data_IF_747205878643
#
_entry.id   IF_747205878643
#
_cell.length_a   1.000
_cell.length_b   1.000
_cell.length_c   1.000
_cell.angle_alpha   90.00
_cell.angle_beta   90.00
_cell.angle_gamma   90.00
#
_symmetry.space_group_name_H-M   'P 1'
#
loop_
_entity.id
_entity.type
_entity.pdbx_description
1 polymer ?
#
# COMPACT_ATOMS: atom_id res chain seq x y z
N UNK A 1 -36.70 -61.06 38.08
CA UNK A 1 -36.39 -59.65 38.85
C UNK A 1 -35.67 -58.53 38.15
N UNK A 2 -36.58 -57.07 37.58
CA UNK A 2 -36.11 -56.46 36.57
C UNK A 2 -35.17 -55.92 36.26
N UNK A 3 -34.74 -55.33 35.36
CA UNK A 3 -35.57 -53.84 34.51
C UNK A 3 -35.71 -53.87 33.07
N UNK A 4 -36.57 -53.13 32.60
CA UNK A 4 -36.77 -53.08 31.08
C UNK A 4 -36.76 -50.96 30.95
N UNK A 5 -35.67 -50.67 30.46
CA UNK A 5 -35.82 -49.45 29.35
C UNK A 5 -35.56 -48.05 30.34
N UNK A 6 -35.05 -46.83 29.66
CA UNK A 6 -35.22 -46.80 28.20
C UNK A 6 -33.62 -45.47 27.98
N UNK A 7 -33.26 -46.15 26.91
CA UNK A 7 -32.76 -44.79 25.96
C UNK A 7 -33.57 -43.93 25.99
N UNK A 8 -32.46 -42.65 25.92
CA UNK A 8 -33.10 -41.47 25.69
C UNK A 8 -32.91 -41.01 24.70
N UNK A 9 -34.20 -40.98 23.78
CA UNK A 9 -34.87 -39.93 22.65
C UNK A 9 -34.33 -38.16 22.95
N UNK A 10 -33.46 -38.34 22.05
CA UNK A 10 -32.95 -37.01 21.13
C UNK A 10 -34.01 -36.30 20.33
N UNK A 11 -34.76 -35.89 20.01
CA UNK A 11 -35.33 -35.44 18.92
C UNK A 11 -34.89 -35.06 18.07
N UNK A 12 -34.55 -35.25 16.73
CA UNK A 12 -34.21 -34.84 16.06
C UNK A 12 -34.91 -33.82 15.27
N UNK A 13 -35.45 -32.19 15.10
CA UNK A 13 -36.11 -31.56 14.68
C UNK A 13 -35.98 -31.18 13.42
N UNK A 14 -36.29 -31.72 12.87
CA UNK A 14 -36.45 -31.96 11.39
C UNK A 14 -36.73 -30.67 10.77
N UNK A 15 -35.60 -29.87 10.63
CA UNK A 15 -35.41 -28.40 10.22
C UNK A 15 -36.13 -28.06 8.65
N UNK A 16 -37.32 -27.59 8.65
CA UNK A 16 -38.20 -27.36 7.24
C UNK A 16 -37.22 -26.82 6.07
N UNK A 17 -36.77 -27.59 4.97
CA UNK A 17 -36.25 -26.72 3.90
C UNK A 17 -36.81 -25.87 3.73
N UNK A 18 -37.02 -24.05 3.89
CA UNK A 18 -37.65 -23.48 3.38
C UNK A 18 -37.17 -23.32 1.82
N UNK A 19 -38.40 -23.94 0.61
CA UNK A 19 -38.06 -23.91 -0.33
C UNK A 19 -38.31 -22.41 -1.20
N UNK A 20 -37.59 -21.57 -0.77
CA UNK A 20 -37.33 -20.18 -2.35
C UNK A 20 -36.43 -20.41 -2.83
N UNK A 21 -37.06 -20.70 -4.10
CA UNK A 21 -36.87 -21.21 -5.85
C UNK A 21 -35.12 -20.34 -5.81
N UNK A 22 -34.31 -20.78 -5.51
CA UNK A 22 -32.69 -19.76 -5.60
C UNK A 22 -32.60 -19.98 -7.37
N UNK A 23 -32.51 -18.74 -7.48
CA UNK A 23 -32.19 -17.84 -8.49
C UNK A 23 -30.84 -18.87 -8.99
N UNK A 24 -30.75 -19.53 -9.93
CA UNK A 24 -29.67 -20.40 -10.20
C UNK A 24 -28.77 -18.86 -11.17
N UNK A 25 -28.82 -18.27 -11.08
CA UNK A 25 -27.80 -17.08 -11.71
C UNK A 25 -26.35 -17.93 -12.16
N UNK A 26 -26.11 -18.32 -12.91
CA UNK A 26 -24.77 -19.08 -13.56
C UNK A 26 -23.47 -17.99 -12.56
N UNK A 27 -22.79 -18.74 -11.59
CA UNK A 27 -21.41 -17.70 -12.00
C UNK A 27 -21.10 -17.69 -13.25
N UNK A 28 -20.73 -16.62 -13.82
CA UNK A 28 -20.16 -16.27 -15.11
C UNK A 28 -19.17 -16.89 -15.60
N UNK A 29 -19.31 -17.55 -16.97
CA UNK A 29 -18.20 -17.81 -17.53
C UNK A 29 -16.61 -17.37 -17.92
N UNK A 30 -16.49 -16.54 -16.68
CA UNK A 30 -14.49 -16.32 -16.73
C UNK A 30 -14.06 -17.75 -16.41
N UNK A 31 -13.80 -18.08 -17.22
CA UNK A 31 -12.87 -19.52 -16.96
C UNK A 31 -11.71 -19.37 -16.27
N UNK A 32 -10.86 -18.07 -16.01
CA UNK A 32 -9.29 -17.88 -15.44
C UNK A 32 -8.78 -17.96 -13.72
N UNK A 33 -10.15 -18.32 -13.35
CA UNK A 33 -9.88 -18.19 -11.82
C UNK A 33 -10.83 -19.14 -10.77
N UNK A 34 -11.24 -20.20 -10.50
CA UNK A 34 -12.13 -21.04 -9.79
C UNK A 34 -10.79 -21.51 -8.57
N UNK A 35 -11.19 -21.44 -7.67
CA UNK A 35 -10.76 -21.86 -6.44
C UNK A 35 -10.54 -23.30 -6.39
N UNK A 36 -9.14 -24.08 -5.89
CA UNK A 36 -9.28 -25.46 -5.98
C UNK A 36 -8.30 -25.60 -4.20
N UNK A 37 -8.17 -27.06 -4.39
CA UNK A 37 -7.19 -27.10 -3.41
C UNK A 37 -5.19 -27.18 -3.58
N UNK A 38 -5.78 -26.72 -4.86
CA UNK A 38 -3.86 -26.05 -4.95
C UNK A 38 -3.83 -24.65 -4.85
N UNK A 39 -5.00 -23.62 -4.71
CA UNK A 39 -5.22 -22.66 -4.77
C UNK A 39 -3.75 -21.95 -3.37
N UNK A 40 -3.17 -21.01 -3.60
CA UNK A 40 -2.47 -20.29 -2.86
C UNK A 40 -2.20 -19.52 -1.73
N UNK A 41 -2.35 -18.96 -0.77
CA UNK A 41 -2.47 -17.49 -0.17
C UNK A 41 -1.75 -16.35 0.03
N UNK A 42 -2.15 -15.02 -0.47
CA UNK A 42 -1.44 -13.96 -0.47
C UNK A 42 -2.45 -12.81 0.65
N UNK A 43 -1.90 -11.94 1.17
CA UNK A 43 -3.10 -11.28 2.60
C UNK A 43 -2.36 -10.21 2.63
N UNK A 44 -3.01 -9.18 3.43
CA UNK A 44 -2.83 -7.80 3.72
C UNK A 44 -3.72 -8.14 5.15
N UNK A 45 -2.67 -7.96 6.28
CA UNK A 45 -2.65 -7.68 7.65
C UNK A 45 -2.89 -6.14 8.31
N UNK A 46 -3.71 -6.11 8.79
CA UNK A 46 -4.04 -4.66 9.41
C UNK A 46 -5.19 -4.54 10.57
N UNK A 47 -5.54 -3.80 11.18
CA UNK A 47 -6.14 -3.46 12.31
C UNK A 47 -6.77 -1.86 12.39
N UNK A 48 -7.88 -1.34 11.91
CA UNK A 48 -9.17 -2.01 11.21
C UNK A 48 -8.57 -2.37 9.61
N UNK A 49 -8.66 -3.07 8.59
CA UNK A 49 -8.69 -3.16 7.86
C UNK A 49 -9.49 -3.32 6.74
N UNK A 50 -10.86 -3.64 6.83
CA UNK A 50 -11.91 -3.54 5.99
C UNK A 50 -12.21 -2.74 5.06
N UNK A 51 -11.59 -1.46 5.11
CA UNK A 51 -11.52 -0.37 4.22
C UNK A 51 -10.21 -0.28 2.73
N UNK A 52 -9.42 -1.54 3.05
CA UNK A 52 -8.26 -2.06 2.26
C UNK A 52 -8.82 -2.42 0.81
N UNK A 53 -8.39 -1.41 -0.05
CA UNK A 53 -8.23 -1.31 -1.53
C UNK A 53 -7.39 -2.79 -2.57
N UNK A 54 -6.14 -2.47 -1.35
CA UNK A 54 -5.34 -3.94 -1.75
C UNK A 54 -6.12 -5.11 -2.76
N UNK A 55 -6.70 -5.62 -2.11
CA UNK A 55 -7.58 -7.16 -2.80
C UNK A 55 -8.15 -6.93 -3.84
N UNK A 56 -8.34 -5.97 -4.28
CA UNK A 56 -9.10 -5.99 -5.71
C UNK A 56 -7.99 -5.55 -6.61
N UNK A 57 -6.80 -5.08 -6.30
CA UNK A 57 -6.04 -4.62 -6.86
C UNK A 57 -5.07 -6.37 -7.25
N UNK A 58 -4.55 -6.51 -6.10
CA UNK A 58 -3.82 -7.73 -6.25
C UNK A 58 -4.70 -8.78 -6.91
N UNK A 59 -5.53 -8.89 -6.58
CA UNK A 59 -6.57 -10.31 -7.04
C UNK A 59 -6.59 -10.04 -8.75
N UNK A 60 -6.55 -9.24 -9.24
CA UNK A 60 -6.80 -8.62 -10.56
C UNK A 60 -5.17 -8.56 -10.91
N UNK A 61 -4.18 -8.09 -10.85
CA UNK A 61 -2.68 -8.60 -11.25
C UNK A 61 -2.31 -10.06 -11.23
N UNK A 62 -2.65 -10.89 -9.86
CA UNK A 62 -2.79 -12.59 -9.49
C UNK A 62 -3.87 -13.56 -10.86
N UNK A 63 -4.67 -12.66 -11.37
CA UNK A 63 -5.41 -13.15 -11.96
C UNK A 63 -4.66 -12.99 -13.87
N UNK A 64 -4.18 -12.11 -14.29
CA UNK A 64 -3.82 -11.46 -15.46
C UNK A 64 -2.23 -12.48 -15.12
N UNK A 65 -1.66 -12.64 -14.37
CA UNK A 65 -0.35 -13.32 -14.37
C UNK A 65 -0.90 -14.81 -14.45
N UNK A 66 -1.87 -15.61 -14.38
CA UNK A 66 -2.33 -16.79 -14.46
C UNK A 66 -2.20 -17.85 -13.50
N UNK A 67 -2.00 -16.75 -11.89
CA UNK A 67 -1.62 -17.49 -10.76
C UNK A 67 -2.91 -18.44 -10.21
N UNK A 68 -2.52 -19.30 -9.80
CA UNK A 68 -3.47 -20.13 -9.02
C UNK A 68 -3.46 -19.75 -7.63
N UNK A 69 -3.34 -18.29 -7.05
CA UNK A 69 -3.44 -17.77 -5.93
C UNK A 69 -4.26 -16.74 -5.77
N UNK A 70 -4.79 -16.85 -4.12
CA UNK A 70 -5.85 -15.51 -4.04
C UNK A 70 -5.33 -14.76 -2.67
N UNK A 71 -5.55 -13.25 -2.99
CA UNK A 71 -5.29 -12.21 -2.34
C UNK A 71 -6.57 -12.09 -1.24
N UNK A 72 -6.22 -11.92 0.36
CA UNK A 72 -7.41 -12.25 1.28
C UNK A 72 -7.00 -10.35 2.18
N UNK A 73 -7.98 -10.28 2.76
CA UNK A 73 -7.74 -8.96 3.87
C UNK A 73 -8.33 -9.77 5.40
N UNK A 74 -7.45 -9.44 6.31
CA UNK A 74 -7.24 -10.38 7.74
C UNK A 74 -7.16 -9.14 8.96
N UNK A 75 -8.04 -9.19 9.57
CA UNK A 75 -8.22 -7.84 11.06
C UNK A 75 -7.79 -8.82 12.03
N UNK A 76 -6.18 -8.13 12.43
CA UNK A 76 -5.09 -9.42 12.97
C UNK A 76 -5.26 -7.95 13.71
N UNK A 77 -5.34 -8.56 15.43
CA UNK A 77 -4.87 -7.37 16.29
C UNK A 77 -3.38 -7.24 16.81
N UNK A 78 -3.14 -6.01 16.99
CA UNK A 78 -1.32 -5.75 17.65
C UNK A 78 -0.75 -6.83 18.21
N UNK A 79 -1.50 -7.31 18.93
CA UNK A 79 -0.84 -8.54 20.17
C UNK A 79 -1.02 -10.23 19.37
N UNK A 80 -1.57 -10.03 18.38
CA UNK A 80 -1.79 -11.55 17.53
C UNK A 80 -1.04 -11.70 16.54
N UNK A 81 0.30 -10.75 15.93
CA UNK A 81 0.97 -10.56 15.09
C UNK A 81 1.30 -11.71 14.47
N UNK A 82 2.33 -11.83 15.95
CA UNK A 82 3.22 -13.39 15.48
C UNK A 82 2.74 -14.27 15.36
N UNK A 83 1.52 -14.88 16.39
CA UNK A 83 0.68 -15.53 15.74
C UNK A 83 0.07 -15.88 14.61
N UNK A 84 -0.51 -14.68 14.02
CA UNK A 84 -0.85 -14.79 12.63
C UNK A 84 0.12 -14.69 11.68
N UNK A 85 1.61 -14.00 11.77
CA UNK A 85 2.72 -14.42 11.23
C UNK A 85 3.12 -15.75 10.98
N UNK A 86 3.13 -16.79 12.10
CA UNK A 86 3.46 -17.94 12.62
C UNK A 86 2.20 -18.69 11.87
N UNK A 87 1.08 -18.53 11.58
CA UNK A 87 0.33 -19.20 11.20
C UNK A 87 0.15 -19.08 9.47
N UNK A 88 0.23 -17.93 8.75
CA UNK A 88 1.17 -17.50 7.50
C UNK A 88 2.03 -18.25 7.35
N UNK A 89 3.01 -19.00 7.72
CA UNK A 89 4.54 -19.38 7.40
C UNK A 89 4.02 -20.98 7.64
N UNK A 90 3.10 -21.55 8.81
CA UNK A 90 2.58 -22.92 8.70
C UNK A 90 1.91 -23.33 7.53
N UNK A 91 1.02 -22.22 6.75
CA UNK A 91 -0.22 -22.30 5.56
C UNK A 91 0.36 -22.13 4.58
N UNK A 92 1.76 -21.53 4.29
CA UNK A 92 2.51 -21.52 3.40
C UNK A 92 2.29 -20.35 2.06
N UNK A 93 2.33 -19.25 2.86
CA UNK A 93 1.15 -17.65 1.96
C UNK A 93 2.93 -17.86 1.28
N UNK A 94 2.11 -17.19 -0.07
CA UNK A 94 3.54 -16.70 -0.70
C UNK A 94 4.16 -15.46 -0.13
N UNK A 95 3.54 -14.72 0.37
CA UNK A 95 3.78 -13.39 1.12
C UNK A 95 2.09 -12.47 1.77
N UNK A 96 2.83 -11.45 2.58
CA UNK A 96 1.93 -10.33 3.18
C UNK A 96 1.76 -9.20 2.93
N UNK A 97 1.30 -8.59 2.57
CA UNK A 97 1.22 -7.15 3.04
C UNK A 97 0.96 -6.95 4.97
N UNK A 98 1.43 -5.71 5.08
CA UNK A 98 1.19 -5.18 6.35
C UNK A 98 0.64 -3.86 6.28
N UNK A 99 -0.55 -3.39 6.38
CA UNK A 99 -0.98 -1.67 7.07
C UNK A 99 -0.64 -1.45 8.61
N UNK A 100 -1.24 -0.28 8.54
CA UNK A 100 -1.72 -0.25 10.40
C UNK A 100 -2.34 -0.91 10.83
N UNK A 101 -1.68 -1.56 12.36
CA UNK A 101 -0.51 -0.59 12.89
C UNK A 101 0.81 -1.48 12.76
N UNK A 102 1.25 -2.21 12.05
CA UNK A 102 1.96 -3.59 11.96
C UNK A 102 2.99 -3.46 11.56
N UNK A 103 3.16 -2.60 10.49
CA UNK A 103 4.52 -2.05 9.81
C UNK A 103 5.77 -1.90 10.63
N UNK A 104 5.23 -1.53 12.14
CA UNK A 104 7.21 -1.19 12.93
C UNK A 104 7.09 -2.65 13.62
N UNK A 105 5.94 -3.22 14.51
CA UNK A 105 6.25 -4.30 15.08
C UNK A 105 7.01 -5.26 14.31
N UNK A 106 6.40 -5.70 12.61
CA UNK A 106 7.37 -6.65 12.10
C UNK A 106 8.89 -6.87 11.82
N UNK A 107 9.25 -5.40 12.18
CA UNK A 107 10.77 -5.52 12.05
C UNK A 107 11.33 -6.72 13.65
N UNK A 108 10.71 -6.58 14.22
CA UNK A 108 11.19 -7.68 15.33
C UNK A 108 10.67 -9.40 15.07
N UNK A 109 9.62 -9.39 14.14
CA UNK A 109 9.06 -10.71 14.10
C UNK A 109 9.44 -11.55 12.35
N UNK A 110 10.04 -10.76 11.91
CA UNK A 110 10.32 -11.56 10.65
C UNK A 110 11.96 -11.78 10.75
N UNK A 111 11.68 -13.27 10.07
CA UNK A 111 13.10 -13.80 10.31
C UNK A 111 14.72 -13.06 9.53
N UNK A 112 14.31 -12.18 8.61
CA UNK A 112 15.25 -11.57 8.02
C UNK A 112 14.80 -10.29 7.83
N UNK A 113 15.72 -9.02 7.59
CA UNK A 113 14.91 -7.77 7.25
C UNK A 113 16.22 -7.30 6.29
N UNK A 114 14.81 -7.23 4.98
CA UNK A 114 15.84 -6.29 3.59
C UNK A 114 16.50 -5.01 4.46
N UNK A 115 17.76 -4.71 3.69
CA UNK A 115 18.71 -3.53 3.93
C UNK A 115 17.62 -2.00 4.33
N UNK A 116 16.83 -2.02 3.15
CA UNK A 116 16.38 -0.66 2.98
C UNK A 116 15.05 -0.88 4.00
N UNK A 117 13.99 -2.22 4.40
CA UNK A 117 13.18 -2.10 5.74
C UNK A 117 13.95 -1.46 6.64
N UNK A 118 15.08 -1.98 6.55
CA UNK A 118 15.64 -1.62 8.23
C UNK A 118 16.10 -0.13 8.06
N UNK A 119 16.69 0.74 7.44
CA UNK A 119 16.52 1.76 6.94
C UNK A 119 15.44 2.37 7.60
N UNK A 120 14.35 2.16 6.61
CA UNK A 120 13.23 3.13 7.34
C UNK A 120 12.16 2.44 8.10
N UNK A 121 12.70 1.60 9.17
CA UNK A 121 12.29 1.69 10.60
C UNK A 121 11.03 0.74 9.99
N UNK A 122 10.61 0.19 9.29
CA UNK A 122 9.14 -0.60 8.55
C UNK A 122 9.27 -1.49 7.75
N UNK A 123 8.48 -2.67 8.19
CA UNK A 123 7.98 -3.80 7.11
C UNK A 123 6.70 -3.25 6.54
N UNK A 124 6.57 -3.14 5.32
CA UNK A 124 5.31 -3.50 4.76
C UNK A 124 4.80 -4.56 3.68
N UNK A 125 6.03 -5.35 3.43
CA UNK A 125 5.89 -6.63 2.81
C UNK A 125 6.98 -7.71 3.59
N UNK A 126 6.06 -9.01 3.27
CA UNK A 126 6.58 -9.96 3.90
C UNK A 126 6.53 -11.20 2.31
N UNK A 127 8.00 -11.73 2.08
CA UNK A 127 7.63 -12.59 1.18
C UNK A 127 7.94 -14.07 2.07
N UNK A 128 7.70 -15.40 1.80
CA UNK A 128 8.24 -16.18 2.43
C UNK A 128 9.16 -17.16 1.58
N UNK A 129 9.71 -17.56 2.00
CA UNK A 129 10.97 -18.56 1.51
C UNK A 129 11.16 -20.22 1.91
N UNK A 130 11.02 -21.17 1.22
CA UNK A 130 11.54 -22.22 1.55
C UNK A 130 13.12 -23.08 1.34
N UNK A 131 13.27 -23.68 2.09
CA UNK A 131 14.67 -24.32 2.01
C UNK A 131 15.03 -25.65 1.30
N UNK A 132 15.65 -25.68 0.51
CA UNK A 132 15.70 -26.56 -0.41
C UNK A 132 16.48 -27.38 0.08
N UNK A 133 17.18 -29.06 -0.22
CA UNK A 133 17.89 -29.79 0.47
C UNK A 133 19.50 -29.24 0.22
N UNK A 134 19.53 -28.36 -0.87
CA UNK A 134 21.33 -28.12 -0.72
C UNK A 134 21.82 -27.43 0.19
N UNK A 135 20.29 -26.70 1.16
CA UNK A 135 20.66 -25.54 1.65
C UNK A 135 20.08 -23.61 1.25
N UNK A 136 19.77 -24.15 -0.08
CA UNK A 136 19.83 -22.60 -0.72
C UNK A 136 18.03 -22.55 -0.51
N UNK A 137 17.66 -21.10 -0.25
CA UNK A 137 16.18 -20.65 -0.10
C UNK A 137 15.73 -20.06 -1.46
N UNK A 138 14.06 -20.38 -1.54
CA UNK A 138 13.57 -19.96 -2.75
C UNK A 138 12.35 -19.47 -2.45
N UNK A 139 12.21 -18.10 -2.78
CA UNK A 139 10.78 -17.90 -2.92
C UNK A 139 9.64 -18.80 -2.93
N UNK A 140 8.46 -19.29 -2.19
CA UNK A 140 7.48 -19.36 -1.92
C UNK A 140 6.77 -19.82 -3.12
N UNK A 141 6.25 -18.43 -3.91
CA UNK A 141 5.55 -17.98 -5.45
C UNK A 141 6.46 -18.34 -6.29
N UNK A 142 8.06 -18.48 -6.11
CA UNK A 142 8.94 -18.69 -7.36
C UNK A 142 8.60 -20.22 -7.32
N UNK A 143 8.52 -21.21 -6.42
CA UNK A 143 8.45 -22.93 -6.19
C UNK A 143 7.42 -22.98 -7.26
N UNK A 144 8.05 -24.47 -7.69
CA UNK A 144 7.31 -25.42 -8.43
C UNK A 144 6.04 -25.93 -7.62
N UNK A 145 6.35 -26.33 -6.60
CA UNK A 145 5.75 -26.86 -5.57
C UNK A 145 6.09 -26.52 -4.17
N UNK A 146 5.63 -25.26 -3.42
CA UNK A 146 5.64 -24.87 -2.06
C UNK A 146 5.50 -25.94 -1.29
N UNK A 147 4.82 -27.03 -1.36
CA UNK A 147 3.97 -27.94 -0.50
C UNK A 147 5.46 -28.82 0.13
N UNK A 148 6.36 -28.67 -1.13
CA UNK A 148 7.69 -29.78 -0.46
C UNK A 148 8.82 -29.54 0.98
N UNK A 149 8.57 -28.13 0.86
CA UNK A 149 9.20 -27.56 1.80
C UNK A 149 8.91 -27.28 3.04
N UNK A 150 9.72 -28.09 4.28
CA UNK A 150 9.70 -28.70 5.59
C UNK A 150 9.90 -27.20 6.56
N UNK A 151 11.28 -26.70 6.01
CA UNK A 151 11.91 -25.36 6.93
C UNK A 151 11.02 -23.74 5.84
N UNK A 152 10.85 -23.22 6.61
CA UNK A 152 10.03 -21.95 5.83
C UNK A 152 10.66 -20.66 6.54
N UNK A 153 11.17 -19.76 6.03
CA UNK A 153 11.33 -18.43 6.68
C UNK A 153 10.34 -17.07 6.44
N UNK A 154 10.96 -16.21 7.19
CA UNK A 154 10.00 -15.19 5.99
C UNK A 154 10.58 -13.83 6.09
N UNK A 155 10.92 -13.01 4.34
CA UNK A 155 11.72 -11.88 4.81
C UNK A 155 11.08 -10.68 4.54
N UNK A 156 11.16 -9.71 4.97
CA UNK A 156 10.34 -8.46 5.19
C UNK A 156 11.12 -7.27 4.24
N UNK A 157 10.37 -6.80 3.52
CA UNK A 157 10.37 -5.23 2.84
C UNK A 157 9.79 -4.09 3.21
N UNK A 158 10.18 -2.95 2.43
CA UNK A 158 9.39 -2.21 2.28
C UNK A 158 9.51 -1.57 1.16
N UNK A 159 7.69 -1.35 0.57
CA UNK A 159 8.24 -1.45 -1.22
C UNK A 159 6.83 0.03 -0.92
N UNK A 160 6.42 0.77 0.60
CA UNK A 160 6.20 1.96 0.94
C UNK A 160 6.71 3.05 -0.25
N UNK A 161 8.12 3.00 0.81
CA UNK A 161 9.11 4.10 0.72
C UNK A 161 9.48 4.92 -0.72
N UNK A 162 9.58 3.75 -2.07
CA UNK A 162 9.57 4.16 -3.17
C UNK A 162 8.47 4.52 -4.05
N UNK A 163 7.43 4.23 -3.26
CA UNK A 163 5.93 3.77 -4.08
C UNK A 163 5.73 5.62 -4.54
N UNK A 164 6.15 6.72 -3.50
CA UNK A 164 6.05 7.57 -3.96
C UNK A 164 6.66 8.59 -5.13
N UNK A 165 8.13 7.95 -5.19
CA UNK A 165 8.99 8.40 -6.45
C UNK A 165 8.56 7.88 -7.45
N UNK A 166 7.90 6.41 -7.30
CA UNK A 166 7.22 5.79 -8.80
C UNK A 166 6.19 6.78 -8.97
N UNK A 167 5.24 6.64 -8.72
CA UNK A 167 4.14 7.86 -8.61
C UNK A 167 4.80 9.13 -9.47
N UNK A 168 5.40 9.78 -8.51
CA UNK A 168 5.34 10.96 -9.00
C UNK A 168 6.27 11.01 -10.45
N UNK A 169 7.07 9.72 -10.83
CA UNK A 169 7.47 9.43 -12.40
C UNK A 169 6.54 9.44 -13.25
N UNK A 170 5.43 7.94 -12.96
CA UNK A 170 4.54 7.83 -13.75
C UNK A 170 3.66 8.53 -13.94
N UNK A 171 2.74 9.29 -13.00
CA UNK A 171 1.51 9.63 -12.96
C UNK A 171 1.80 11.48 -13.39
N UNK A 172 2.99 12.02 -12.86
CA UNK A 172 3.47 13.42 -13.64
C UNK A 172 4.08 12.74 -14.35
N UNK A 173 4.97 12.22 -14.67
CA UNK A 173 5.98 12.27 -15.85
C UNK A 173 6.77 13.41 -15.45
N UNK A 174 7.11 12.98 -14.26
CA UNK A 174 8.49 14.08 -13.41
C UNK A 174 9.63 13.28 -13.31
N UNK A 175 10.82 13.71 -13.68
CA UNK A 175 12.17 13.81 -13.36
C UNK A 175 12.60 14.45 -11.75
N UNK A 176 12.68 14.12 -10.59
CA UNK A 176 13.11 14.97 -9.23
C UNK A 176 14.40 15.44 -9.67
N UNK A 177 15.54 14.99 -10.10
CA UNK A 177 16.43 15.24 -10.09
C UNK A 177 17.00 16.72 -10.76
N UNK A 178 17.76 17.41 -9.65
CA UNK A 178 17.94 18.92 -10.24
C UNK A 178 16.79 19.77 -9.84
N UNK A 179 15.43 19.02 -9.58
CA UNK A 179 13.94 20.19 -9.68
C UNK A 179 14.13 20.74 -8.33
N UNK A 180 13.18 21.85 -7.90
CA UNK A 180 12.94 22.54 -6.81
C UNK A 180 11.16 22.34 -6.39
N UNK A 181 11.10 21.73 -5.28
CA UNK A 181 10.31 20.85 -4.89
C UNK A 181 9.72 21.83 -3.53
N UNK A 182 8.16 22.10 -3.18
CA UNK A 182 7.65 22.24 -2.00
C UNK A 182 7.05 21.34 -1.77
N UNK A 183 7.59 21.02 -0.33
CA UNK A 183 6.44 19.63 0.66
C UNK A 183 5.93 20.80 1.29
N UNK A 184 4.64 20.60 1.51
CA UNK A 184 3.53 21.08 2.18
C UNK A 184 3.03 19.92 3.42
N UNK A 185 3.30 19.92 4.71
CA UNK A 185 3.07 19.12 6.02
C UNK A 185 4.81 18.40 5.90
N UNK A 186 5.13 18.39 7.20
CA UNK A 186 6.38 17.63 7.92
C UNK A 186 5.90 16.82 9.50
N UNK A 187 4.87 16.19 8.83
CA UNK A 187 4.26 14.67 10.01
C UNK A 187 5.22 13.67 9.45
N UNK A 188 4.31 12.79 9.90
CA UNK A 188 4.87 11.17 9.49
C UNK A 188 5.26 10.52 8.40
N UNK A 189 3.78 11.25 7.38
CA UNK A 189 4.22 10.64 5.84
C UNK A 189 4.89 11.98 5.38
N UNK A 190 4.63 13.32 5.51
CA UNK A 190 5.49 14.13 5.00
C UNK A 190 7.12 14.14 5.61
N UNK A 191 8.09 13.57 6.28
CA UNK A 191 8.72 13.23 6.31
C UNK A 191 9.59 12.32 5.78
N UNK A 192 8.68 11.38 5.37
CA UNK A 192 9.24 10.09 4.78
C UNK A 192 9.25 10.80 3.23
N UNK A 193 8.08 11.36 3.05
CA UNK A 193 8.29 12.15 1.84
C UNK A 193 9.78 12.85 1.07
N UNK A 194 9.24 13.50 2.13
CA UNK A 194 10.69 14.59 2.30
C UNK A 194 12.10 13.74 1.74
N UNK A 195 12.63 12.97 2.90
CA UNK A 195 13.71 12.04 2.83
C UNK A 195 13.85 11.03 1.18
N UNK A 196 12.53 10.94 1.22
CA UNK A 196 12.68 10.45 -0.29
C UNK A 196 12.74 11.35 -1.76
N UNK A 197 12.38 12.46 -1.42
CA UNK A 197 12.59 13.27 -2.67
C UNK A 197 14.01 13.28 -2.61
N UNK A 198 14.66 14.14 -1.25
CA UNK A 198 16.40 14.44 -1.12
C UNK A 198 17.04 12.98 -1.74
N UNK A 199 16.56 11.87 -1.59
CA UNK A 199 17.22 10.93 -1.98
C UNK A 199 17.39 10.36 -3.56
N UNK A 200 16.09 11.05 -4.48
CA UNK A 200 16.08 10.74 -5.70
C UNK A 200 16.96 12.37 -6.05
N UNK A 201 17.64 13.54 -5.38
CA UNK A 201 18.32 14.35 -5.61
C UNK A 201 17.61 15.42 -6.23
N UNK A 202 17.10 15.97 -5.62
CA UNK A 202 16.18 16.85 -5.95
C UNK A 202 17.04 18.51 -5.59
N UNK A 203 17.02 20.00 -6.16
CA UNK A 203 18.04 20.78 -5.78
C UNK A 203 17.83 21.02 -4.85
N UNK A 204 16.42 21.59 -4.76
CA UNK A 204 15.88 22.18 -3.62
C UNK A 204 14.60 21.53 -3.09
N UNK A 205 14.28 22.15 -1.68
CA UNK A 205 13.40 21.75 -1.31
C UNK A 205 12.88 22.47 0.19
N UNK A 206 11.52 23.37 -0.46
CA UNK A 206 11.24 24.01 0.74
C UNK A 206 9.84 23.15 1.42
N UNK A 207 10.35 23.42 2.61
CA UNK A 207 9.74 22.11 4.15
C UNK A 207 8.49 23.27 4.75
N UNK A 208 7.18 23.51 4.08
CA UNK A 208 6.47 24.36 4.61
C UNK A 208 5.41 23.64 5.91
N UNK A 209 5.68 24.01 7.16
CA UNK A 209 4.69 23.47 8.00
C UNK A 209 4.51 24.11 8.86
N UNK A 210 3.20 23.96 9.28
CA UNK A 210 2.66 24.80 10.89
C UNK A 210 3.61 25.03 11.51
N UNK A 211 4.06 23.50 11.98
CA UNK A 211 4.63 23.86 13.80
C UNK A 211 6.64 23.46 13.05
N UNK A 212 7.15 24.54 12.94
CA UNK A 212 8.08 24.77 12.50
C UNK A 212 9.47 23.62 12.55
N UNK A 213 9.28 23.54 13.86
CA UNK A 213 10.24 22.33 14.60
C UNK A 213 10.70 21.09 14.02
N UNK A 214 9.43 20.57 13.15
CA UNK A 214 8.70 19.55 12.33
C UNK A 214 9.70 19.56 11.11
N UNK A 215 9.76 20.74 10.57
CA UNK A 215 10.27 20.78 9.14
C UNK A 215 11.54 21.08 9.24
N UNK A 216 12.30 21.82 11.04
CA UNK A 216 13.78 21.85 11.12
C UNK A 216 14.27 20.45 11.40
N UNK A 217 13.67 19.55 12.15
CA UNK A 217 14.46 18.35 12.42
C UNK A 217 13.93 17.47 11.01
N UNK A 218 13.15 17.79 10.36
CA UNK A 218 13.01 17.30 8.58
C UNK A 218 14.60 17.62 8.06
N UNK A 219 14.98 19.17 7.92
CA UNK A 219 15.73 19.61 7.62
C UNK A 219 17.22 19.10 7.85
N UNK A 220 17.22 18.74 9.62
CA UNK A 220 18.37 18.28 9.45
C UNK A 220 18.94 17.04 9.19
N UNK A 221 17.68 16.41 9.16
CA UNK A 221 18.21 14.80 8.55
C UNK A 221 18.53 14.52 7.48
N UNK A 222 18.06 15.60 6.30
CA UNK A 222 18.25 16.02 4.77
C UNK A 222 20.12 16.27 5.15
N UNK A 223 20.11 17.24 5.61
CA UNK A 223 21.44 18.00 5.80
C UNK A 223 22.54 16.57 5.96
N UNK A 224 22.05 15.85 6.92
CA UNK A 224 22.87 14.45 8.02
C UNK A 224 22.98 13.63 6.62
N UNK A 225 22.36 13.43 6.04
CA UNK A 225 22.29 12.31 4.66
C UNK A 225 22.07 12.81 3.13
N UNK A 226 21.74 13.86 2.87
CA UNK A 226 21.79 14.78 1.07
C UNK A 226 22.60 15.82 1.48
N UNK A 227 23.57 16.14 1.90
CA UNK A 227 24.01 17.38 1.98
C UNK A 227 24.15 18.31 0.72
N UNK A 228 23.96 18.13 -0.55
CA UNK A 228 24.00 18.52 -1.20
C UNK A 228 22.64 19.11 -2.06
N UNK A 229 21.18 18.48 -1.08
CA UNK A 229 20.01 19.00 -1.42
C UNK A 229 19.98 20.68 -0.52
N UNK A 230 19.88 21.79 -1.04
CA UNK A 230 18.98 22.61 -0.56
C UNK A 230 18.10 22.88 0.21
N UNK A 231 17.62 23.18 1.86
CA UNK A 231 16.49 23.20 2.37
C UNK A 231 16.09 24.44 2.64
N UNK A 232 14.92 24.84 2.70
CA UNK A 232 14.25 26.20 3.22
C UNK A 232 12.93 26.13 3.88
N UNK A 233 12.90 26.77 4.92
CA UNK A 233 11.92 26.92 6.04
C UNK A 233 10.46 27.86 5.26
N UNK A 234 11.19 28.59 4.22
CA UNK A 234 10.46 29.35 3.89
C UNK A 234 9.58 28.96 2.34
N UNK A 235 8.87 30.04 1.63
CA UNK A 235 8.32 29.80 0.43
C UNK A 235 8.80 30.14 -0.58
N UNK A 236 9.22 29.67 -1.71
CA UNK A 236 9.92 30.38 -3.01
C UNK A 236 9.58 31.55 -3.00
N UNK A 237 10.65 32.81 -3.28
CA UNK A 237 10.27 33.94 -3.65
C UNK A 237 9.51 34.60 -4.96
N UNK A 238 8.09 35.43 -4.91
CA UNK A 238 7.49 35.99 -6.12
C UNK A 238 8.02 35.42 -7.26
N UNK A 239 7.48 34.49 -8.32
CA UNK A 239 7.94 34.70 -9.33
C UNK A 239 8.97 33.82 -9.71
N UNK A 240 9.22 32.98 -8.63
CA UNK A 240 10.54 31.85 -8.74
C UNK A 240 9.54 30.59 -9.26
N UNK A 241 10.34 29.81 -10.22
CA UNK A 241 9.78 28.67 -10.57
C UNK A 241 9.29 27.25 -9.92
N UNK A 242 8.93 26.71 -9.88
CA UNK A 242 8.83 25.02 -8.79
C UNK A 242 8.34 24.03 -9.73
N UNK A 243 8.89 22.80 -9.85
CA UNK A 243 8.56 22.16 -10.33
C UNK A 243 7.14 21.32 -9.79
N UNK A 244 7.66 20.83 -8.66
CA UNK A 244 6.64 20.22 -8.02
C UNK A 244 6.36 20.51 -6.22
N UNK A 245 5.15 20.95 -6.62
CA UNK A 245 4.24 21.07 -5.27
C UNK A 245 3.62 19.89 -4.79
N UNK A 246 3.93 19.14 -3.43
CA UNK A 246 3.61 18.12 -2.76
C UNK A 246 2.31 18.39 -1.19
N UNK A 247 1.54 17.48 -1.47
CA UNK A 247 0.53 17.84 -0.20
C UNK A 247 0.87 16.83 0.20
N UNK A 248 1.34 16.69 1.79
CA UNK A 248 1.19 15.93 2.59
C UNK A 248 1.03 15.69 3.96
N UNK A 249 0.26 16.97 4.36
CA UNK A 249 -0.88 17.30 5.02
C UNK A 249 -2.40 16.52 4.92
N UNK A 250 -3.01 16.65 6.30
CA UNK A 250 -4.47 15.72 6.18
C UNK A 250 -5.38 16.93 5.53
N UNK A 251 -4.86 18.32 4.97
CA UNK A 251 -6.18 19.17 4.83
C UNK A 251 -6.89 18.95 3.05
N UNK A 252 -7.73 18.57 3.03
CA UNK A 252 -8.13 18.26 1.73
C UNK A 252 -9.14 16.44 2.39
N UNK A 253 -8.97 16.10 3.03
CA UNK A 253 -9.81 15.14 3.39
C UNK A 253 -11.48 15.41 3.52
N UNK A 254 -11.43 16.50 3.96
CA UNK A 254 -12.47 17.39 4.56
C UNK A 254 -13.31 18.15 3.80
N UNK A 255 -14.42 18.46 2.98
CA UNK A 255 -15.01 19.59 2.30
C UNK A 255 -14.56 20.63 2.66
N UNK A 256 -14.63 21.25 3.84
CA UNK A 256 -14.57 22.45 4.20
C UNK A 256 -12.99 22.66 4.53
N UNK A 257 -12.27 21.42 4.56
CA UNK A 257 -10.66 22.47 5.23
C UNK A 257 -9.99 23.14 4.03
N UNK A 258 -9.25 24.57 5.20
CA UNK A 258 -8.63 25.20 4.00
C UNK A 258 -7.66 24.78 2.76
N UNK A 259 -7.21 24.95 2.19
CA UNK A 259 -6.06 24.89 1.22
C UNK A 259 -4.66 24.60 2.20
N UNK A 260 -4.28 23.87 1.42
CA UNK A 260 -2.92 23.33 2.11
C UNK A 260 -1.30 24.52 1.95
N UNK A 261 -2.16 25.20 0.95
CA UNK A 261 -0.97 25.98 0.17
C UNK A 261 -1.53 27.50 0.87
N UNK A 262 -0.17 28.45 0.91
CA UNK A 262 -0.57 29.63 1.45
C UNK A 262 -0.97 30.69 -0.34
N UNK A 263 -1.85 30.96 -0.45
CA UNK A 263 -2.17 31.52 -2.01
C UNK A 263 -1.44 33.41 -1.80
N UNK A 264 -1.62 33.68 -1.23
CA UNK A 264 -0.43 35.09 -0.80
C UNK A 264 0.87 35.12 -0.75
N UNK A 265 1.71 33.71 -0.66
CA UNK A 265 2.99 33.55 -0.44
C UNK A 265 3.59 32.72 -2.04
N UNK A 266 2.41 31.95 -2.86
CA UNK A 266 3.05 31.29 -4.01
C UNK A 266 1.75 31.49 -4.79
N UNK A 267 2.14 32.00 -6.10
CA UNK A 267 1.10 31.72 -7.28
C UNK A 267 1.20 30.43 -7.57
N UNK A 268 0.09 29.26 -8.03
CA UNK A 268 0.15 28.21 -8.48
C UNK A 268 0.67 28.31 -10.05
N UNK A 269 0.84 29.33 -10.70
CA UNK A 269 0.79 29.22 -12.42
C UNK A 269 2.38 29.42 -12.26
N UNK A 270 3.32 29.09 -11.46
CA UNK A 270 4.60 29.33 -11.00
C UNK A 270 4.65 27.65 -10.84
N UNK A 271 4.16 26.51 -10.69
CA UNK A 271 3.60 25.47 -10.43
C UNK A 271 4.10 24.78 -11.52
N UNK A 272 4.40 24.05 -11.76
CA UNK A 272 4.28 23.11 -12.69
C UNK A 272 3.91 21.62 -12.66
N UNK A 273 3.76 21.05 -11.19
CA UNK A 273 3.43 19.97 -11.08
C UNK A 273 2.74 19.82 -9.77
N UNK A 274 1.65 19.44 -9.27
CA UNK A 274 1.13 18.88 -8.27
C UNK A 274 0.60 17.90 -7.62
N UNK A 275 1.27 17.51 -6.66
CA UNK A 275 0.87 16.03 -5.85
C UNK A 275 0.24 16.15 -5.05
N UNK A 276 -1.03 15.49 -4.61
CA UNK A 276 -1.57 15.46 -3.08
C UNK A 276 -1.14 13.84 -2.48
N UNK A 277 -1.19 13.55 -1.15
CA UNK A 277 -1.04 12.08 -0.98
C UNK A 277 -2.08 11.88 -0.62
N UNK A 278 -3.25 12.65 -0.23
CA UNK A 278 -4.60 12.11 -0.52
C UNK A 278 -5.57 11.38 -1.30
N UNK A 279 -5.75 10.36 -1.42
CA UNK A 279 -6.52 9.52 -2.52
C UNK A 279 -8.10 9.89 -2.52
N UNK A 280 -8.99 9.92 -1.79
CA UNK A 280 -9.82 9.75 -1.56
C UNK A 280 -10.26 11.52 -0.74
N UNK A 281 -10.98 12.57 -1.40
CA UNK A 281 -11.58 11.81 -2.96
C UNK A 281 -10.19 12.08 -3.93
N UNK A 282 -11.30 11.52 -5.27
CA UNK A 282 -10.07 11.60 -6.38
C UNK A 282 -9.43 13.07 -6.45
N UNK A 283 -10.01 14.14 -6.64
CA UNK A 283 -9.32 15.46 -6.74
C UNK A 283 -10.17 16.03 -5.41
N UNK A 284 -9.13 16.61 -4.38
CA UNK A 284 -8.83 17.49 -3.58
C UNK A 284 -9.06 18.71 -4.39
N UNK A 285 -10.15 19.73 -3.01
CA UNK A 285 -10.06 21.42 -3.68
C UNK A 285 -8.03 22.15 -3.77
N UNK A 286 -7.55 21.41 -3.56
CA UNK A 286 -5.90 21.97 -3.93
C UNK A 286 -5.72 21.74 -5.12
N UNK A 287 -5.97 19.90 -5.87
CA UNK A 287 -5.30 19.70 -7.02
C UNK A 287 -6.21 19.98 -7.88
N UNK A 288 -7.96 20.51 -7.27
CA UNK A 288 -8.50 21.52 -8.79
C UNK A 288 -8.21 22.67 -8.70
N UNK A 289 -7.34 23.16 -7.78
CA UNK A 289 -7.15 24.88 -8.21
C UNK A 289 -6.03 24.54 -9.01
N UNK A 290 -5.04 23.30 -8.43
CA UNK A 290 -3.55 23.45 -9.07
C UNK A 290 -3.87 23.05 -10.61
N UNK A 291 -4.70 22.40 -11.13
CA UNK A 291 -5.30 22.09 -12.41
C UNK A 291 -6.14 23.24 -13.00
N UNK A 292 -6.52 24.25 -12.60
CA UNK A 292 -6.86 25.26 -13.44
C UNK A 292 -6.07 26.33 -13.34
N UNK A 293 -4.65 26.48 -12.35
CA UNK A 293 -3.49 27.33 -12.84
C UNK A 293 -2.62 26.94 -13.76
N UNK A 294 -3.24 25.43 -14.00
CA UNK A 294 -2.31 24.84 -15.29
C UNK A 294 -1.42 23.74 -14.93
N UNK A 295 -1.20 23.26 -13.42
CA UNK A 295 -0.24 22.47 -13.05
C UNK A 295 -1.38 20.59 -13.54
N UNK A 296 0.01 19.91 -13.94
CA UNK A 296 -0.18 18.89 -13.95
C UNK A 296 -0.40 17.99 -12.94
N UNK A 297 -1.65 17.15 -12.43
CA UNK A 297 -2.02 16.97 -11.09
C UNK A 297 -2.48 15.21 -11.11
N UNK A 298 -1.18 14.87 -9.71
CA UNK A 298 -1.70 13.70 -9.33
C UNK A 298 -2.05 12.94 -7.90
N UNK A 299 -2.39 12.31 -7.71
CA UNK A 299 -2.90 12.34 -6.10
C UNK A 299 -2.44 10.93 -5.62
N UNK A 300 -2.54 10.36 -4.41
CA UNK A 300 -1.99 9.40 -3.64
C UNK A 300 -2.03 7.63 -3.81
N UNK A 301 -3.27 7.73 -5.01
CA UNK A 301 -3.81 6.30 -5.59
C UNK A 301 -2.09 5.63 -6.41
N UNK A 302 -1.76 6.40 -6.77
CA UNK A 302 -0.50 5.55 -7.33
C UNK A 302 0.64 5.56 -6.25
N UNK A 303 0.83 5.86 -5.26
CA UNK A 303 1.33 5.56 -4.26
C UNK A 303 0.92 3.95 -3.38
N UNK A 304 -0.30 3.56 -3.34
CA UNK A 304 -0.74 2.43 -3.17
C UNK A 304 -0.88 1.34 -4.34
N UNK A 305 -1.06 1.87 -5.53
CA UNK A 305 -0.81 1.07 -7.05
C UNK A 305 0.68 0.38 -6.51
N UNK A 306 1.61 1.52 -6.88
CA UNK A 306 2.90 1.18 -6.94
C UNK A 306 3.82 0.02 -5.65
N UNK A 307 3.15 0.54 -4.51
CA UNK A 307 4.06 -0.56 -3.58
C UNK A 307 3.08 -1.82 -3.55
N UNK A 308 1.76 -1.78 -4.05
CA UNK A 308 1.36 -3.39 -4.57
C UNK A 308 1.77 -3.47 -6.14
N UNK A 309 2.43 -2.92 -6.43
CA UNK A 309 2.93 -4.17 -7.56
C UNK A 309 4.17 -4.45 -7.46
N UNK A 310 5.12 -3.97 -6.39
CA UNK A 310 6.33 -3.82 -5.99
C UNK A 310 6.07 -4.93 -5.09
N UNK A 311 5.18 -5.73 -4.35
CA UNK A 311 4.95 -6.30 -3.54
C UNK A 311 4.64 -7.73 -4.71
N UNK A 312 3.61 -7.45 -5.19
CA UNK A 312 3.71 -8.73 -6.49
C UNK A 312 4.45 -9.28 -7.10
N UNK A 313 5.76 -8.35 -7.38
CA UNK A 313 6.58 -8.50 -8.14
C UNK A 313 8.04 -9.14 -7.77
N UNK A 314 7.94 -9.01 -5.94
CA UNK A 314 8.65 -9.31 -4.70
C UNK A 314 8.18 -10.57 -4.82
N UNK A 315 6.86 -11.15 -4.11
CA UNK A 315 6.64 -12.99 -4.43
C UNK A 315 6.63 -13.66 -6.10
N UNK A 316 6.13 -13.41 -6.48
CA UNK A 316 6.08 -13.61 -7.89
C UNK A 316 7.59 -14.11 -9.03
N UNK A 317 8.12 -12.80 -8.86
CA UNK A 317 9.80 -12.67 -9.43
C UNK A 317 9.31 -12.31 -11.27
N UNK A 318 7.86 -11.87 -11.17
CA UNK A 318 7.77 -11.38 -12.26
C UNK A 318 7.32 -10.10 -12.60
N UNK A 319 7.22 -9.17 -13.72
CA UNK A 319 6.71 -7.83 -13.84
C UNK A 319 5.45 -7.72 -13.46
N UNK A 320 5.04 -7.22 -12.87
CA UNK A 320 3.39 -6.93 -12.31
C UNK A 320 2.83 -6.49 -13.45
N UNK A 321 1.37 -6.43 -13.48
CA UNK A 321 0.83 -6.35 -14.78
C UNK A 321 -0.01 -4.49 -14.37
N UNK A 322 0.81 -3.86 -14.30
CA UNK A 322 0.44 -2.44 -13.59
C UNK A 322 -1.04 -1.70 -14.23
N UNK A 323 -1.07 -1.60 -15.29
CA UNK A 323 -2.93 -1.16 -16.05
C UNK A 323 -3.66 -2.10 -15.74
N UNK A 324 -3.77 -3.31 -15.32
CA UNK A 324 -4.62 -4.31 -15.02
C UNK A 324 -4.84 -4.02 -13.30
N UNK A 325 -4.09 -4.09 -12.66
CA UNK A 325 -3.78 -3.69 -11.29
C UNK A 325 -4.60 -2.12 -11.16
N UNK A 326 -4.00 -0.98 -11.96
CA UNK A 326 -4.68 0.15 -11.76
C UNK A 326 -6.10 0.48 -12.12
N UNK A 327 -6.58 -0.29 -12.95
CA UNK A 327 -8.13 -0.37 -13.22
C UNK A 327 -8.75 -1.02 -12.21
N UNK A 328 -8.39 -2.23 -11.71
CA UNK A 328 -9.28 -2.82 -10.66
C UNK A 328 -8.93 -1.91 -9.16
N UNK A 329 -8.02 -1.28 -9.29
CA UNK A 329 -7.74 -0.48 -8.33
C UNK A 329 -8.76 1.02 -8.20
N UNK A 330 -8.86 1.51 -9.31
CA UNK A 330 -9.73 2.81 -9.89
C UNK A 330 -11.03 2.35 -9.63
N UNK A 331 -11.25 1.70 -10.14
CA UNK A 331 -13.12 1.11 -10.20
C UNK A 331 -13.61 0.41 -8.73
N UNK A 332 -12.66 0.05 -7.68
CA UNK A 332 -12.44 -0.29 -6.04
C UNK A 332 -12.94 0.86 -5.86
N UNK A 333 -11.99 1.60 -5.78
CA UNK A 333 -11.82 3.31 -4.98
C UNK A 333 -12.78 4.17 -5.58
N UNK A 334 -13.13 4.36 -6.42
CA UNK A 334 -14.14 5.48 -7.21
C UNK A 334 -15.64 5.45 -7.44
N UNK A 335 -15.53 4.21 -8.29
CA UNK A 335 -17.21 3.99 -9.12
C UNK A 335 -17.76 3.07 -8.05
N UNK A 336 -17.10 2.57 -6.79
CA UNK A 336 -18.03 1.82 -5.46
C UNK A 336 -18.68 2.86 -4.71
N UNK A 337 -18.17 4.30 -4.93
CA UNK A 337 -18.40 5.83 -3.97
C UNK A 337 -19.79 6.51 -4.93
N UNK A 338 -20.22 6.05 -6.32
CA UNK A 338 -21.27 6.69 -6.72
C UNK A 338 -22.24 6.07 -7.29
N UNK A 339 -22.72 4.74 -6.23
CA UNK A 339 -23.59 3.96 -6.40
C UNK A 339 -24.76 4.11 -5.22
N UNK A 340 -24.40 4.69 -4.21
CA UNK A 340 -25.14 5.29 -3.09
C UNK A 340 -25.15 7.07 -2.31
#
# INVERSE_FOLDING_TARGET
MPSLTPYINLKIQRCVVDTNPRIKTPVSSNQNNKLNASTIYAAVYGHPIRHSASPAMQNAGIAELGLNWRYLAFDVLPEQLTEALSGAKAMRYVGLNLTVPHKLLALDWVDIVDPAAREWGAVNTIRFEGQSEDGSWTPLGQAADPTRFTNIRSVGFNTDADAILRSIGEDLGLSLKGTTCILLGAGGAGRVAALKLASAGVKKLHLINRTQSKSEAVASDIHGKFPEVETSLEYPKHGTPVDLMLNATSLGLKADDPLPVNSDAIDLKNVSHAYDMIYQPAQTPFLKQAAHAGCRTANGLGMLLYQGTAALEIWTGQTAPTSTMQTALHEHVYEKLSKH
#
